data_IF_672760606259
#
_entry.id   IF_672760606259
#
_cell.length_a   1.000
_cell.length_b   1.000
_cell.length_c   1.000
_cell.angle_alpha   90.00
_cell.angle_beta   90.00
_cell.angle_gamma   90.00
#
_symmetry.space_group_name_H-M   'P 1'
#
loop_
_entity.id
_entity.type
_entity.pdbx_description
1 polymer ?
#
# COMPACT_ATOMS: atom_id res chain seq x y z
N UNK A 1 10.30 -8.69 -16.55
CA UNK A 1 10.32 -7.30 -16.54
C UNK A 1 9.50 -6.63 -15.98
N UNK A 2 9.55 -5.50 -14.81
CA UNK A 2 8.42 -5.01 -14.69
C UNK A 2 7.78 -3.95 -15.50
N UNK A 3 8.38 -3.36 -16.26
CA UNK A 3 7.46 -2.41 -17.07
C UNK A 3 6.77 -3.27 -18.38
N UNK A 4 7.01 -4.43 -18.64
CA UNK A 4 6.15 -5.34 -19.31
C UNK A 4 5.01 -5.58 -18.69
N UNK A 5 5.39 -6.03 -17.21
CA UNK A 5 4.28 -6.32 -16.29
C UNK A 5 3.42 -5.37 -15.88
N UNK A 6 3.88 -4.36 -15.92
CA UNK A 6 3.04 -3.66 -15.26
C UNK A 6 2.04 -2.86 -16.92
N UNK A 7 2.52 -2.73 -17.95
CA UNK A 7 1.76 -2.94 -19.55
C UNK A 7 0.86 -3.74 -19.13
N UNK A 8 0.89 -4.90 -19.00
CA UNK A 8 -0.05 -6.20 -19.02
C UNK A 8 -1.11 -5.73 -18.01
N UNK A 9 -0.93 -5.46 -17.02
CA UNK A 9 -1.88 -4.99 -15.86
C UNK A 9 -2.75 -4.24 -15.94
N UNK A 10 -2.20 -2.63 -16.96
CA UNK A 10 -2.76 -1.93 -17.23
C UNK A 10 -3.95 -2.29 -18.30
N UNK A 11 -3.32 -3.41 -19.64
CA UNK A 11 -4.56 -3.71 -20.23
C UNK A 11 -5.28 -4.74 -19.93
N UNK A 12 -4.87 -5.54 -18.81
CA UNK A 12 -5.75 -5.90 -18.29
C UNK A 12 -7.02 -5.31 -17.22
N UNK A 13 -6.83 -4.23 -17.10
CA UNK A 13 -7.47 -3.04 -16.69
C UNK A 13 -7.64 -3.02 -15.09
N UNK A 14 -5.91 -2.90 -14.51
CA UNK A 14 -6.23 -2.68 -13.26
C UNK A 14 -6.12 -1.01 -13.20
N UNK A 15 -6.48 -0.52 -11.52
CA UNK A 15 -7.15 0.54 -11.78
C UNK A 15 -5.96 1.88 -11.38
N UNK A 16 -4.93 1.51 -10.59
CA UNK A 16 -3.32 1.53 -10.35
C UNK A 16 -2.91 0.67 -10.31
N UNK A 17 -1.29 0.73 -9.86
CA UNK A 17 0.17 -0.15 -10.33
C UNK A 17 0.58 0.76 -8.82
N UNK A 18 1.67 -0.15 -8.30
CA UNK A 18 2.00 -0.34 -7.09
C UNK A 18 3.47 -0.54 -7.22
N UNK A 19 4.49 -0.19 -7.26
CA UNK A 19 6.24 -0.29 -7.21
C UNK A 19 6.49 -0.54 -5.84
N UNK A 20 6.52 -1.83 -4.73
CA UNK A 20 7.11 -1.49 -3.67
C UNK A 20 8.70 -2.14 -3.64
N UNK A 21 9.87 -1.39 -3.58
CA UNK A 21 11.04 -1.71 -3.78
C UNK A 21 11.69 -2.46 -2.30
N UNK A 22 11.58 -3.39 -2.07
CA UNK A 22 11.83 -3.97 -0.51
C UNK A 22 13.12 -4.47 -0.66
N UNK A 23 14.24 -3.60 -1.60
CA UNK A 23 15.53 -4.26 -1.39
C UNK A 23 16.36 -3.08 -1.56
N UNK A 24 15.77 -1.47 -1.50
CA UNK A 24 16.30 -0.53 -1.52
C UNK A 24 17.77 0.07 -0.73
N UNK A 25 18.47 -0.67 -1.31
CA UNK A 25 20.16 -0.50 -0.69
C UNK A 25 20.50 1.10 -1.98
N UNK A 26 21.54 1.68 -1.17
CA UNK A 26 21.86 3.25 -1.78
C UNK A 26 22.68 2.68 -2.98
N UNK A 27 22.97 1.21 -3.73
CA UNK A 27 22.78 0.96 -5.25
C UNK A 27 22.24 1.17 -6.13
N UNK A 28 20.68 0.48 -5.71
CA UNK A 28 19.63 0.63 -6.63
C UNK A 28 19.00 1.24 -6.92
N UNK A 29 18.61 2.73 -6.24
CA UNK A 29 18.23 4.01 -6.54
C UNK A 29 18.10 4.21 -7.87
N UNK A 30 19.54 3.83 -8.82
CA UNK A 30 19.32 4.99 -10.30
C UNK A 30 18.58 3.40 -11.01
N UNK A 31 18.49 2.33 -10.74
CA UNK A 31 17.73 1.61 -11.58
C UNK A 31 16.29 1.88 -11.00
N UNK A 32 15.92 1.94 -9.94
CA UNK A 32 14.67 2.54 -9.82
C UNK A 32 14.30 3.14 -10.17
N UNK A 33 14.77 4.78 -10.49
CA UNK A 33 14.50 5.81 -11.22
C UNK A 33 14.55 5.58 -12.80
N UNK A 34 15.37 4.69 -13.20
CA UNK A 34 15.14 4.45 -14.51
C UNK A 34 13.51 3.00 -14.53
N UNK A 35 13.27 2.22 -13.91
CA UNK A 35 12.31 1.55 -14.13
C UNK A 35 10.91 2.65 -13.45
N UNK A 36 10.91 3.32 -12.93
CA UNK A 36 9.78 4.45 -12.69
C UNK A 36 9.75 4.79 -13.92
N UNK A 37 10.58 5.60 -14.58
CA UNK A 37 10.57 6.28 -16.02
C UNK A 37 9.77 5.99 -17.10
N UNK A 38 10.67 4.70 -17.23
CA UNK A 38 10.02 3.57 -18.26
C UNK A 38 9.08 3.01 -18.23
N UNK A 39 8.48 2.50 -16.72
CA UNK A 39 6.99 2.63 -17.22
C UNK A 39 5.59 3.63 -16.84
N UNK A 40 6.04 4.87 -16.12
CA UNK A 40 5.47 5.86 -16.79
C UNK A 40 5.13 6.26 -18.01
N UNK A 41 5.81 5.89 -18.87
CA UNK A 41 5.78 5.58 -20.49
C UNK A 41 4.99 4.36 -21.09
N UNK A 42 4.57 3.72 -20.53
CA UNK A 42 4.31 2.61 -20.81
C UNK A 42 2.41 2.70 -20.30
N UNK A 43 1.98 3.04 -18.99
CA UNK A 43 1.16 3.19 -18.32
C UNK A 43 0.28 4.27 -18.37
N UNK A 44 -0.62 3.83 -18.30
CA UNK A 44 -1.77 5.64 -18.05
C UNK A 44 -2.50 4.96 -16.80
N UNK A 45 -2.62 4.82 -15.82
CA UNK A 45 -3.28 4.76 -14.59
C UNK A 45 -2.20 5.01 -14.01
N UNK A 46 -2.64 5.66 -12.70
CA UNK A 46 -1.72 5.77 -11.87
C UNK A 46 -0.72 4.73 -11.29
N UNK A 47 0.40 5.70 -10.89
CA UNK A 47 1.61 4.61 -10.39
C UNK A 47 1.80 5.50 -9.09
N UNK A 48 1.56 4.20 -8.07
CA UNK A 48 2.40 4.49 -6.77
C UNK A 48 3.88 3.82 -6.25
N UNK A 49 5.02 4.48 -6.27
CA UNK A 49 6.14 3.90 -5.91
C UNK A 49 6.65 4.28 -4.19
N UNK A 50 6.93 2.95 -4.01
CA UNK A 50 7.33 2.65 -2.22
C UNK A 50 8.40 2.00 -1.99
N UNK A 51 9.02 1.95 -0.64
CA UNK A 51 10.52 1.76 -0.45
C UNK A 51 11.72 2.57 -0.84
N UNK A 52 12.38 2.47 0.27
CA UNK A 52 13.91 3.53 0.74
C UNK A 52 13.57 4.68 0.74
N UNK A 53 12.12 5.20 0.67
CA UNK A 53 12.12 6.89 0.96
C UNK A 53 12.41 7.41 2.13
N UNK A 54 13.31 8.52 1.98
CA UNK A 54 13.40 8.92 3.51
C UNK A 54 13.67 10.41 3.57
N UNK A 55 13.30 10.80 2.27
CA UNK A 55 13.27 12.52 2.16
C UNK A 55 12.32 12.88 1.20
N UNK A 56 12.38 14.04 1.38
CA UNK A 56 11.38 14.82 0.44
C UNK A 56 11.87 15.31 -0.66
N UNK A 57 13.33 14.83 -0.93
CA UNK A 57 14.00 14.88 -1.72
C UNK A 57 14.38 14.20 -2.58
N UNK A 58 13.78 12.30 -1.99
CA UNK A 58 13.38 11.28 -2.52
C UNK A 58 12.39 10.80 -3.32
N UNK A 59 10.98 12.07 -2.53
CA UNK A 59 9.86 12.15 -2.83
C UNK A 59 9.64 13.03 -4.23
N UNK A 60 10.58 14.31 -4.41
CA UNK A 60 10.62 15.06 -5.54
C UNK A 60 11.43 13.97 -6.86
N UNK A 61 12.44 13.45 -6.49
CA UNK A 61 13.26 12.74 -7.44
C UNK A 61 11.96 11.62 -8.02
N UNK A 62 11.52 10.70 -7.49
CA UNK A 62 10.30 9.85 -8.13
C UNK A 62 8.94 10.51 -8.46
N UNK A 63 8.77 11.15 -8.17
CA UNK A 63 7.16 11.92 -8.90
C UNK A 63 8.24 12.78 -10.09
N UNK A 64 9.35 13.42 -10.23
CA UNK A 64 10.09 13.69 -11.25
C UNK A 64 10.44 12.22 -12.56
N UNK A 65 10.39 11.23 -11.82
CA UNK A 65 10.57 10.36 -12.72
C UNK A 65 9.49 9.65 -13.17
N UNK A 66 8.46 10.21 -12.59
CA UNK A 66 6.89 9.90 -13.33
C UNK A 66 6.14 9.04 -12.42
N UNK A 67 6.57 9.18 -11.16
CA UNK A 67 5.55 8.23 -10.40
C UNK A 67 4.24 9.41 -10.08
N UNK A 68 2.84 9.15 -9.73
CA UNK A 68 1.58 9.85 -9.56
C UNK A 68 1.63 10.15 -8.11
N UNK A 69 2.39 9.11 -7.27
CA UNK A 69 2.45 9.10 -5.45
C UNK A 69 3.81 8.44 -4.94
N UNK A 70 4.00 8.72 -4.03
CA UNK A 70 4.82 7.92 -3.19
C UNK A 70 4.50 7.21 -1.71
N UNK A 71 4.87 6.23 -1.37
CA UNK A 71 4.47 5.43 -0.84
C UNK A 71 5.76 5.26 0.61
N UNK A 72 5.37 6.17 1.91
CA UNK A 72 5.99 6.21 3.03
C UNK A 72 6.18 5.33 4.10
N UNK A 73 7.02 4.36 4.75
CA UNK A 73 6.61 3.39 6.08
C UNK A 73 7.58 3.76 6.67
N UNK A 74 8.72 3.13 6.92
CA UNK A 74 9.80 3.11 8.39
C UNK A 74 10.38 4.48 8.03
N UNK A 75 11.01 5.61 7.11
CA UNK A 75 10.94 6.96 7.64
C UNK A 75 10.25 7.65 8.38
N UNK A 76 8.59 7.42 7.88
CA UNK A 76 7.55 8.66 8.61
C UNK A 76 7.44 8.10 9.89
N UNK A 77 7.52 6.31 10.15
CA UNK A 77 7.49 5.98 11.63
C UNK A 77 8.61 6.79 11.93
N UNK A 78 10.23 6.50 11.85
CA UNK A 78 11.20 7.59 12.41
C UNK A 78 11.08 8.58 13.30
N UNK A 79 10.08 8.98 11.78
CA UNK A 79 10.14 10.82 11.55
C UNK A 79 8.79 11.71 10.85
N UNK A 80 7.73 11.35 11.69
CA UNK A 80 6.38 11.35 11.33
C UNK A 80 6.36 12.77 10.83
N UNK A 81 7.04 13.85 10.74
CA UNK A 81 6.90 15.37 10.21
C UNK A 81 7.46 15.16 9.14
N UNK A 82 7.71 13.86 8.27
CA UNK A 82 8.38 13.89 6.86
C UNK A 82 6.55 13.70 5.83
N UNK A 83 5.77 13.31 6.75
CA UNK A 83 4.67 13.33 6.07
C UNK A 83 3.81 14.92 5.56
N UNK A 84 4.15 15.41 7.07
CA UNK A 84 3.26 17.25 6.56
C UNK A 84 4.62 17.71 5.36
N UNK A 85 5.92 17.46 5.54
CA UNK A 85 6.65 18.42 4.82
C UNK A 85 6.32 17.69 3.04
N UNK A 86 5.92 16.37 3.31
CA UNK A 86 5.91 15.82 1.56
C UNK A 86 4.29 16.33 1.19
N UNK A 87 3.80 16.43 2.27
CA UNK A 87 2.10 16.83 1.53
C UNK A 87 2.46 17.99 1.85
N UNK A 88 2.94 19.25 2.35
CA UNK A 88 2.97 20.55 1.96
C UNK A 88 3.42 21.15 0.80
N UNK A 89 4.50 20.10 0.40
CA UNK A 89 5.83 20.67 -0.91
C UNK A 89 4.86 19.87 -2.25
N UNK A 90 4.45 18.86 -2.09
CA UNK A 90 3.45 18.41 -3.31
C UNK A 90 2.39 17.64 -3.22
N UNK A 91 1.87 18.38 -2.02
CA UNK A 91 0.09 17.53 -1.76
C UNK A 91 -0.24 16.53 -1.39
N UNK A 92 -1.72 16.25 -0.35
CA UNK A 92 -1.21 15.03 0.43
C UNK A 92 -1.56 14.07 -1.13
N UNK A 93 -2.28 14.59 -2.09
CA UNK A 93 -2.69 13.12 -3.03
C UNK A 93 -1.58 12.63 -3.74
N UNK A 94 -0.64 13.25 -3.55
CA UNK A 94 0.98 12.13 -3.69
C UNK A 94 1.48 11.32 -2.88
N UNK A 95 0.76 11.89 -1.84
CA UNK A 95 1.09 11.02 -0.32
C UNK A 95 0.65 9.76 0.14
N UNK A 96 1.44 8.54 0.28
CA UNK A 96 0.56 7.52 0.65
C UNK A 96 1.59 6.39 2.12
N UNK A 97 0.87 7.13 3.16
CA UNK A 97 1.37 6.27 4.01
C UNK A 97 1.08 4.56 3.59
N UNK A 98 2.27 3.98 3.71
CA UNK A 98 2.41 2.41 4.09
C UNK A 98 2.55 1.73 5.13
N UNK A 99 1.82 0.68 5.62
CA UNK A 99 1.31 0.41 7.61
C UNK A 99 1.52 -0.89 6.76
N UNK A 100 2.78 -1.63 7.79
CA UNK A 100 2.43 -2.70 7.96
C UNK A 100 2.14 -3.10 9.11
N UNK A 101 1.21 -3.44 9.46
CA UNK A 101 0.45 -4.28 11.02
C UNK A 101 0.48 -5.68 10.84
N UNK A 102 0.87 -5.49 12.25
CA UNK A 102 0.30 -7.57 12.64
C UNK A 102 -0.49 -7.23 14.29
N UNK A 103 -1.02 -8.49 13.93
CA UNK A 103 -1.58 -8.63 15.55
C UNK A 103 -0.32 -8.55 16.72
N UNK A 104 -0.47 -7.85 18.05
CA UNK A 104 0.28 -7.76 18.75
C UNK A 104 0.69 -9.36 19.74
N UNK A 105 1.91 -9.57 19.69
CA UNK A 105 2.33 -11.14 19.79
C UNK A 105 2.47 -10.94 21.58
N UNK A 106 2.34 -12.27 22.11
CA UNK A 106 2.32 -12.78 23.33
C UNK A 106 3.94 -12.20 23.84
N UNK A 107 3.14 -11.64 24.99
CA UNK A 107 4.40 -10.67 26.11
C UNK A 107 5.09 -9.24 25.11
N UNK A 108 4.32 -8.77 23.97
CA UNK A 108 4.96 -7.83 23.65
C UNK A 108 4.06 -6.67 24.33
N UNK A 109 4.49 -5.64 23.79
CA UNK A 109 3.71 -3.84 24.45
C UNK A 109 1.77 -3.88 23.96
N UNK A 110 1.46 -4.23 24.72
CA UNK A 110 -0.68 -3.92 24.26
C UNK A 110 -0.61 -2.58 23.59
N UNK A 111 -1.52 -2.46 22.30
CA UNK A 111 -1.78 -1.75 21.87
C UNK A 111 -3.36 -1.58 21.88
N UNK A 112 -3.84 -0.88 22.10
CA UNK A 112 -5.73 -0.03 22.09
C UNK A 112 -6.18 -1.05 20.72
N UNK A 113 -5.72 -1.28 19.59
CA UNK A 113 -6.58 -2.19 18.42
C UNK A 113 -5.95 -3.35 18.34
N UNK A 114 -5.01 -3.84 19.40
CA UNK A 114 -4.90 -5.12 18.98
C UNK A 114 -3.52 -5.38 18.05
N UNK A 115 -3.34 -4.24 17.56
CA UNK A 115 -2.45 -4.08 16.26
C UNK A 115 -1.47 -3.44 16.53
N UNK A 116 0.16 -3.78 16.32
CA UNK A 116 1.26 -3.07 16.05
C UNK A 116 1.45 -2.42 15.02
N UNK A 117 2.43 -1.35 14.26
CA UNK A 117 3.05 -0.81 13.17
C UNK A 117 4.11 -1.91 13.11
N UNK A 118 4.97 -2.60 12.11
CA UNK A 118 6.15 -3.09 12.23
C UNK A 118 7.06 -2.30 11.46
N UNK A 119 8.42 -2.23 11.04
CA UNK A 119 8.99 -1.88 9.88
C UNK A 119 10.06 -2.58 8.98
N UNK A 120 10.78 -2.56 8.26
CA UNK A 120 11.86 -3.10 8.31
C UNK A 120 11.53 -4.52 7.45
N UNK A 121 9.96 -4.33 6.41
CA UNK A 121 9.32 -5.26 5.96
C UNK A 121 9.06 -6.26 7.21
N UNK A 122 7.99 -5.70 7.86
CA UNK A 122 7.41 -6.79 9.09
C UNK A 122 8.75 -7.18 10.42
N UNK A 123 9.84 -7.19 10.06
CA UNK A 123 10.44 -7.59 10.78
C UNK A 123 11.02 -6.99 12.37
N UNK A 124 10.78 -5.81 12.63
CA UNK A 124 10.85 -5.26 13.81
C UNK A 124 9.47 -4.63 14.35
N UNK A 125 8.42 -5.27 15.30
CA UNK A 125 7.41 -4.26 15.97
C UNK A 125 7.87 -3.01 16.75
N UNK A 126 6.97 -1.87 16.68
CA UNK A 126 7.22 -0.78 17.13
C UNK A 126 6.60 -0.43 18.56
N UNK A 127 5.30 -1.44 18.61
CA UNK A 127 4.53 -1.08 19.94
C UNK A 127 4.00 0.07 19.54
N UNK A 128 4.13 0.82 18.69
CA UNK A 128 2.95 1.73 18.12
C UNK A 128 1.70 1.19 17.39
N UNK A 129 0.79 1.57 17.84
CA UNK A 129 -0.72 1.41 17.24
C UNK A 129 -1.10 1.48 16.06
N UNK A 130 -1.59 0.33 15.36
CA UNK A 130 -1.75 0.77 14.14
C UNK A 130 -2.38 1.55 13.63
N UNK A 131 -4.10 1.46 14.23
CA UNK A 131 -4.80 2.40 14.05
C UNK A 131 -4.64 3.85 14.86
N UNK A 132 -4.14 4.16 15.51
CA UNK A 132 -3.96 5.37 16.00
C UNK A 132 -2.45 6.19 15.26
N UNK A 133 -1.82 4.88 14.41
CA UNK A 133 -0.92 5.67 13.37
C UNK A 133 -1.25 6.37 12.16
N UNK A 134 -2.14 5.42 11.66
CA UNK A 134 -3.08 5.84 10.38
C UNK A 134 -4.26 6.93 10.92
N UNK A 135 -4.22 7.03 12.02
CA UNK A 135 -5.08 8.64 12.40
C UNK A 135 -4.23 9.71 12.16
N UNK A 136 -2.94 9.71 13.00
CA UNK A 136 -1.78 10.54 13.33
C UNK A 136 -1.58 10.74 12.01
N UNK A 137 -1.10 10.01 10.76
CA UNK A 137 -0.64 10.38 9.59
C UNK A 137 -1.44 11.18 8.70
N UNK A 138 -2.46 10.32 8.99
CA UNK A 138 -3.66 11.45 8.36
C UNK A 138 -4.21 12.64 8.49
N UNK A 139 -3.53 12.79 9.89
CA UNK A 139 -3.55 14.57 10.35
C UNK A 139 -2.34 15.03 10.01
N UNK A 140 -0.92 14.23 9.60
CA UNK A 140 0.16 15.24 9.09
C UNK A 140 0.08 15.20 7.59
N UNK A 141 -1.12 14.77 7.03
CA UNK A 141 -1.72 14.92 5.50
C UNK A 141 -0.79 13.55 4.74
N UNK A 142 -1.13 13.00 5.26
CA UNK A 142 -1.31 11.56 4.06
C UNK A 142 -2.23 11.44 3.69
N UNK A 143 -2.47 11.02 1.76
CA UNK A 143 -3.90 11.09 1.21
C UNK A 143 -4.02 10.02 1.35
N UNK A 144 -3.57 9.26 1.33
CA UNK A 144 -4.03 7.87 1.23
C UNK A 144 -3.26 6.70 2.29
N UNK A 145 -4.00 5.90 2.48
CA UNK A 145 -3.46 4.61 3.68
C UNK A 145 -3.60 3.44 2.80
N UNK A 146 -2.41 2.66 2.75
CA UNK A 146 -2.11 1.42 1.95
C UNK A 146 -1.90 0.19 3.28
N UNK A 147 -2.64 -0.29 3.81
CA UNK A 147 -2.64 -1.26 4.23
C UNK A 147 -2.47 -2.39 4.59
N UNK A 148 -1.37 -3.01 4.72
CA UNK A 148 -0.43 -4.35 4.59
C UNK A 148 -0.64 -5.19 5.85
N UNK A 149 -1.79 -6.35 6.26
CA UNK A 149 -1.37 -7.04 7.29
C UNK A 149 -0.27 -8.21 6.87
N UNK A 150 0.64 -8.40 8.03
CA UNK A 150 1.68 -9.04 7.92
C UNK A 150 1.42 -10.50 8.24
N UNK A 151 0.42 -10.79 9.12
CA UNK A 151 -0.27 -12.20 9.33
C UNK A 151 -1.07 -12.53 8.06
N UNK A 152 -1.75 -11.91 7.26
CA UNK A 152 -2.15 -12.46 6.17
C UNK A 152 -1.50 -12.65 4.97
N UNK A 153 -0.49 -11.61 4.94
CA UNK A 153 0.45 -11.60 4.06
C UNK A 153 1.06 -12.62 3.33
N UNK A 154 1.24 -13.19 2.27
CA UNK A 154 1.82 -14.52 1.45
C UNK A 154 0.96 -15.73 2.11
N UNK A 155 0.15 -15.71 2.92
CA UNK A 155 -0.49 -16.85 3.62
C UNK A 155 -2.01 -17.20 2.92
N UNK A 156 -2.15 -16.41 1.71
CA UNK A 156 -3.42 -17.09 0.63
C UNK A 156 -4.99 -16.86 1.28
N UNK A 157 -4.85 -16.70 2.87
CA UNK A 157 -6.44 -17.14 3.39
C UNK A 157 -7.17 -15.93 3.40
N UNK A 158 -7.32 -14.74 2.48
CA UNK A 158 -8.18 -13.59 3.15
C UNK A 158 -7.68 -12.39 3.27
N UNK A 159 -8.06 -11.32 3.42
CA UNK A 159 -7.32 -10.03 3.62
C UNK A 159 -8.14 -10.50 5.02
N UNK A 160 -7.17 -9.44 6.51
CA UNK A 160 -7.49 -8.92 6.85
C UNK A 160 -9.08 -8.05 7.26
N UNK A 161 -9.59 -8.60 7.56
CA UNK A 161 -10.87 -7.47 7.56
C UNK A 161 -11.37 -7.14 9.00
N UNK A 162 -10.49 -7.57 9.85
CA UNK A 162 -10.71 -6.99 11.69
C UNK A 162 -10.06 -5.62 11.41
N UNK A 163 -8.86 -5.77 11.16
CA UNK A 163 -7.78 -4.51 10.61
C UNK A 163 -8.14 -3.51 10.06
N UNK A 164 -8.63 -4.03 8.69
CA UNK A 164 -9.72 -3.01 7.86
C UNK A 164 -10.49 -2.07 8.56
N UNK A 165 -11.40 -3.00 9.27
CA UNK A 165 -12.82 -2.30 9.73
C UNK A 165 -11.91 -1.03 10.64
N UNK A 166 -11.10 -1.53 11.66
CA UNK A 166 -10.63 -0.88 12.72
C UNK A 166 -10.12 0.28 12.05
N UNK A 167 -9.16 0.70 11.15
CA UNK A 167 -8.45 1.70 10.52
C UNK A 167 -9.27 2.34 9.64
N UNK A 168 -10.27 1.46 8.64
CA UNK A 168 -11.54 2.54 8.16
C UNK A 168 -12.18 3.68 9.23
N UNK A 169 -13.02 3.10 10.04
CA UNK A 169 -13.43 3.86 10.87
C UNK A 169 -12.55 4.71 11.52
N UNK A 170 -11.32 4.56 11.69
CA UNK A 170 -10.12 5.63 12.50
C UNK A 170 -9.71 6.60 11.03
N UNK A 171 -9.90 7.07 10.22
CA UNK A 171 -9.48 7.63 8.80
C UNK A 171 -10.75 8.18 8.21
N UNK A 172 -10.61 9.04 7.25
CA UNK A 172 -11.02 10.06 6.13
C UNK A 172 -10.86 9.60 4.41
N UNK A 173 -9.61 9.24 4.62
CA UNK A 173 -8.65 9.10 3.23
C UNK A 173 -9.00 7.69 3.34
N UNK A 174 -8.87 7.46 1.69
CA UNK A 174 -8.88 5.86 1.06
C UNK A 174 -7.83 4.83 1.83
N UNK A 175 -8.52 4.13 2.40
CA UNK A 175 -7.70 2.45 2.52
C UNK A 175 -7.63 1.69 1.64
N UNK A 176 -6.37 1.30 1.32
CA UNK A 176 -6.21 0.14 0.08
C UNK A 176 -5.76 -1.09 1.07
N UNK A 177 -6.35 -1.80 1.23
CA UNK A 177 -6.15 -3.27 1.47
C UNK A 177 -5.24 -4.00 0.87
N UNK A 178 -4.04 -4.65 1.52
CA UNK A 178 -3.25 -5.60 1.49
C UNK A 178 -2.76 -7.07 1.85
N UNK A 179 -1.97 -7.89 1.52
CA UNK A 179 -1.99 -9.00 2.42
C UNK A 179 -3.09 -9.85 2.55
N UNK A 180 -2.57 -11.55 1.90
CA UNK A 180 -3.68 -12.58 2.23
C UNK A 180 -4.44 -12.87 0.69
N UNK A 181 -4.58 -12.04 -0.24
CA UNK A 181 -5.19 -12.45 -1.91
C UNK A 181 -5.21 -13.75 -1.86
N UNK A 182 -5.99 -14.74 -2.13
CA UNK A 182 -5.64 -15.65 -2.55
C UNK A 182 -6.73 -16.56 -3.63
N UNK A 183 -8.12 -16.20 -3.72
CA UNK A 183 -9.17 -16.59 -4.22
C UNK A 183 -10.42 -15.48 -4.61
N UNK A 184 -10.97 -15.69 -5.74
CA UNK A 184 -12.31 -14.64 -6.01
C UNK A 184 -12.73 -14.15 -4.64
N UNK A 185 -13.21 -15.07 -4.19
CA UNK A 185 -13.66 -14.95 -2.81
C UNK A 185 -13.17 -14.27 -1.76
N UNK A 186 -12.00 -13.74 -1.73
CA UNK A 186 -11.41 -12.76 -0.06
C UNK A 186 -11.74 -11.40 -0.60
N UNK A 187 -11.85 -11.15 -2.19
CA UNK A 187 -12.30 -9.68 -2.65
C UNK A 187 -13.60 -9.06 -1.84
N UNK A 188 -14.52 -9.54 -2.15
CA UNK A 188 -15.51 -9.19 -1.67
C UNK A 188 -15.81 -8.56 -0.16
N UNK A 189 -15.73 -9.46 0.57
CA UNK A 189 -14.85 -9.24 2.29
C UNK A 189 -14.08 -7.63 2.61
N UNK A 190 -13.12 -7.73 1.90
CA UNK A 190 -12.18 -6.51 2.43
C UNK A 190 -12.90 -5.02 1.96
N UNK A 191 -13.55 -5.24 0.53
CA UNK A 191 -14.27 -4.03 -0.13
C UNK A 191 -15.52 -3.91 1.04
N UNK A 192 -16.43 -4.96 1.99
CA UNK A 192 -17.47 -4.63 2.67
C UNK A 192 -16.95 -4.47 4.28
N UNK A 193 -15.40 -4.65 4.33
CA UNK A 193 -14.77 -4.39 5.45
C UNK A 193 -14.46 -2.81 5.69
N UNK A 194 -14.83 -2.29 4.52
CA UNK A 194 -14.68 -0.45 4.05
C UNK A 194 -13.14 -0.08 3.48
N UNK A 195 -12.78 -1.40 3.04
CA UNK A 195 -11.54 -1.04 2.01
C UNK A 195 -12.36 0.05 0.68
N UNK A 196 -11.35 0.87 -0.07
CA UNK A 196 -11.49 1.50 -1.03
C UNK A 196 -11.15 1.08 -2.23
N UNK A 197 -9.84 0.14 -1.95
CA UNK A 197 -8.83 -0.35 -2.51
C UNK A 197 -8.46 -1.96 -2.42
N UNK A 198 -8.22 -2.73 -3.15
CA UNK A 198 -7.63 -4.38 -2.70
C UNK A 198 -6.53 -4.17 -3.69
N UNK A 199 -4.96 -4.27 -2.98
CA UNK A 199 -3.92 -4.34 -3.59
C UNK A 199 -3.38 -6.26 -3.74
N UNK A 200 -3.18 -6.75 -4.52
CA UNK A 200 -2.75 -8.08 -4.81
C UNK A 200 -1.78 -7.89 -5.88
N UNK A 201 -0.19 -8.64 -5.21
CA UNK A 201 0.91 -9.17 -6.32
C UNK A 201 1.15 -10.67 -6.68
N UNK A 202 0.92 -11.76 -5.62
CA UNK A 202 1.45 -13.08 -6.26
C UNK A 202 0.34 -13.92 -7.35
N UNK A 203 -0.82 -13.69 -6.56
CA UNK A 203 -1.97 -14.12 -7.48
C UNK A 203 -2.18 -13.53 -8.40
N UNK A 204 -1.77 -12.56 -9.04
CA UNK A 204 -1.86 -11.75 -10.60
C UNK A 204 -0.69 -12.13 -11.16
N UNK A 205 1.35 -12.04 -10.61
CA UNK A 205 2.13 -12.39 -11.02
C UNK A 205 2.20 -13.87 -12.04
N UNK A 206 1.63 -15.10 -10.80
CA UNK A 206 2.01 -15.96 -10.97
C UNK A 206 0.25 -16.55 -12.14
N UNK A 207 -0.36 -15.46 -12.16
CA UNK A 207 -1.53 -15.66 -13.34
C UNK A 207 -2.60 -16.64 -12.64
N UNK A 208 -2.63 -17.24 -11.25
CA UNK A 208 -3.73 -17.39 -10.26
C UNK A 208 -5.18 -16.95 -10.73
N UNK A 209 -5.28 -15.86 -10.56
CA UNK A 209 -6.38 -14.78 -10.85
C UNK A 209 -6.32 -13.43 -12.23
N UNK A 210 -6.94 -13.76 -12.17
CA UNK A 210 -6.88 -12.07 -13.54
C UNK A 210 -8.00 -11.09 -12.80
N UNK A 211 -7.44 -9.92 -13.35
CA UNK A 211 -8.14 -8.55 -12.67
C UNK A 211 -9.28 -8.52 -13.24
N UNK A 212 -9.52 -9.08 -14.54
CA UNK A 212 -10.84 -8.53 -14.98
C UNK A 212 -12.05 -9.82 -13.90
N UNK A 213 -11.44 -11.16 -13.80
CA UNK A 213 -12.40 -12.12 -12.71
C UNK A 213 -12.65 -11.43 -11.55
N UNK A 214 -11.41 -10.60 -10.91
CA UNK A 214 -11.63 -10.20 -9.43
C UNK A 214 -12.82 -9.34 -9.46
N UNK A 215 -12.92 -7.98 -10.64
CA UNK A 215 -13.79 -6.94 -11.16
C UNK A 215 -15.12 -7.65 -11.32
N UNK A 216 -15.22 -8.84 -11.92
CA UNK A 216 -16.54 -9.21 -11.96
C UNK A 216 -17.26 -9.65 -11.07
N UNK A 217 -16.40 -10.54 -10.25
CA UNK A 217 -16.71 -11.16 -8.93
C UNK A 217 -17.15 -9.84 -7.86
N UNK A 218 -16.26 -8.58 -8.36
CA UNK A 218 -17.11 -7.79 -7.08
C UNK A 218 -18.38 -6.84 -7.56
N UNK A 219 -18.60 -6.37 -8.68
CA UNK A 219 -19.91 -6.15 -9.30
C UNK A 219 -20.82 -7.00 -9.52
N UNK A 220 -20.57 -8.77 -9.23
CA UNK A 220 -21.66 -9.50 -8.76
C UNK A 220 -21.84 -9.74 -8.04
N UNK A 221 -21.26 -9.36 -6.55
CA UNK A 221 -21.72 -8.85 -5.31
C UNK A 221 -22.21 -7.70 -4.94
N UNK A 222 -22.74 -7.00 -5.84
CA UNK A 222 -23.24 -5.69 -6.02
C UNK A 222 -22.55 -4.40 -5.61
N UNK A 223 -21.15 -4.57 -5.54
CA UNK A 223 -20.08 -3.14 -5.02
C UNK A 223 -19.45 -2.83 -6.43
N UNK A 224 -19.37 -1.36 -6.11
CA UNK A 224 -18.72 -0.30 -7.30
C UNK A 224 -17.48 -1.03 -7.90
N UNK A 225 -17.54 -0.97 -9.18
CA UNK A 225 -16.08 -1.15 -9.84
C UNK A 225 -15.89 -0.39 -10.53
N UNK A 226 -14.25 0.35 -10.69
CA UNK A 226 -14.31 1.10 -11.27
C UNK A 226 -14.18 0.49 -12.88
#
# INVERSE_FOLDING_TARGET
DPVELAARYDAEGADELTFLDITASSGGRATMYDVVRRTAEQVFIPLTVGGGVRSTADVDALLRAGADKVGLNTAAVARPELLAEASRQFGSQCVVLSVDARRVRAGGPPTPSGFEVTTHGGRQGTGIDAVDWARRATDLGAGEILLNSMDADGTTAGFDTELIALVRAAVTVPVIASGGAGTLAHFPPAIAAGADAVLAASVFHFGTLRIGEVKQTLRAAGLPVR
#
